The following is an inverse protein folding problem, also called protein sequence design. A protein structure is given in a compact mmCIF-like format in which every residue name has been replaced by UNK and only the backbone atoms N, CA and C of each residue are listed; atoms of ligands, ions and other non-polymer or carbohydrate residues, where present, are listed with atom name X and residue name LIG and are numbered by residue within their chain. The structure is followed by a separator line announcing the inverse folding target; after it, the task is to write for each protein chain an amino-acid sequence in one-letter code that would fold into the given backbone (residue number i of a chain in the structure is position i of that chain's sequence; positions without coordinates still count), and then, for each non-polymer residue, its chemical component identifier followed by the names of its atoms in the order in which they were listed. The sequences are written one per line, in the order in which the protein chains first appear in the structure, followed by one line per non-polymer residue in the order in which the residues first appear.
data_IF_361121400094
#
_entry.id   IF_361121400094
#
_cell.length_a   1.000
_cell.length_b   1.000
_cell.length_c   1.000
_cell.angle_alpha   90.00
_cell.angle_beta   90.00
_cell.angle_gamma   90.00
#
_symmetry.space_group_name_H-M   'P 1'
#
loop_
_entity.id
_entity.type
_entity.pdbx_description
1 polymer ?
#
# COMPACT_ATOMS: atom_id res chain seq x y z
N UNK A 1 -18.54 44.81 -38.18
CA UNK A 1 -20.59 44.80 -37.90
C UNK A 1 -20.98 43.48 -36.75
N UNK A 2 -21.06 43.31 -35.37
CA UNK A 2 -21.40 42.37 -34.71
C UNK A 2 -22.81 42.14 -35.22
N UNK A 3 -23.68 41.34 -35.78
CA UNK A 3 -24.65 40.23 -36.42
C UNK A 3 -25.69 40.45 -35.01
N UNK A 4 -26.60 40.58 -34.88
CA UNK A 4 -27.75 40.40 -33.77
C UNK A 4 -28.58 40.23 -34.46
N UNK A 5 -28.96 38.63 -33.79
CA UNK A 5 -30.32 38.52 -34.09
C UNK A 5 -31.22 37.47 -32.59
N UNK A 6 -32.07 37.46 -32.30
CA UNK A 6 -32.97 36.96 -31.00
C UNK A 6 -32.76 35.39 -31.77
N UNK A 7 -32.76 34.40 -30.24
CA UNK A 7 -32.61 32.89 -30.67
C UNK A 7 -33.12 32.16 -29.68
N UNK A 8 -34.15 31.27 -29.52
CA UNK A 8 -34.21 30.40 -28.47
C UNK A 8 -33.17 29.52 -28.10
N UNK A 9 -33.12 29.91 -26.67
CA UNK A 9 -31.93 28.95 -25.84
C UNK A 9 -32.22 28.89 -24.67
N UNK A 10 -31.42 28.27 -24.14
CA UNK A 10 -31.59 27.76 -22.47
C UNK A 10 -30.28 28.95 -21.93
N UNK A 11 -30.82 29.23 -20.61
CA UNK A 11 -30.01 30.52 -20.24
C UNK A 11 -28.26 29.79 -20.43
N UNK A 12 -27.60 30.75 -20.46
CA UNK A 12 -26.15 30.92 -20.65
C UNK A 12 -25.28 31.46 -21.84
N UNK A 13 -23.82 31.20 -22.49
CA UNK A 13 -23.66 31.35 -23.31
C UNK A 13 -22.85 30.02 -24.33
N UNK A 14 -22.80 30.68 -25.51
CA UNK A 14 -22.16 29.20 -26.78
C UNK A 14 -21.70 30.33 -27.86
N UNK A 15 -20.43 30.38 -27.58
CA UNK A 15 -19.48 30.82 -28.14
C UNK A 15 -19.00 29.48 -29.58
N UNK A 16 -18.97 29.72 -30.74
CA UNK A 16 -18.63 29.16 -31.94
C UNK A 16 -17.45 30.20 -32.49
N UNK A 17 -16.34 29.05 -32.76
CA UNK A 17 -15.01 29.31 -33.32
C UNK A 17 -15.24 28.91 -34.41
N UNK A 18 -15.50 29.37 -35.90
CA UNK A 18 -14.91 28.93 -36.97
C UNK A 18 -13.95 29.40 -38.34
N UNK A 19 -13.15 28.40 -38.66
CA UNK A 19 -12.28 29.56 -39.96
C UNK A 19 -10.83 29.94 -38.95
N UNK A 20 -10.43 29.48 -38.31
CA UNK A 20 -9.79 30.03 -37.01
C UNK A 20 -8.00 30.35 -37.92
N UNK A 21 -8.07 31.88 -37.57
CA UNK A 21 -7.58 32.53 -38.50
C UNK A 21 -7.38 32.67 -40.28
N UNK A 22 -9.08 32.93 -40.92
CA UNK A 22 -8.79 32.63 -41.81
C UNK A 22 -8.41 34.36 -42.23
N UNK A 23 -8.39 35.33 -41.59
CA UNK A 23 -7.56 36.62 -41.99
C UNK A 23 -6.83 36.91 -41.57
N UNK A 24 -6.02 36.09 -41.12
CA UNK A 24 -4.41 36.09 -40.39
C UNK A 24 -3.50 35.25 -41.30
N UNK A 25 -2.79 35.00 -42.14
CA UNK A 25 -2.53 34.09 -42.87
C UNK A 25 -0.93 33.68 -42.56
N UNK A 26 -0.08 34.91 -41.99
CA UNK A 26 0.51 34.81 -40.88
C UNK A 26 0.97 33.85 -40.12
N UNK A 27 -0.54 33.91 -39.11
CA UNK A 27 -0.84 33.30 -37.80
C UNK A 27 -1.16 31.66 -37.94
N UNK A 28 -2.01 31.36 -39.47
CA UNK A 28 -1.71 30.26 -40.10
C UNK A 28 -1.05 29.23 -40.35
N UNK A 29 0.12 29.98 -40.62
CA UNK A 29 1.51 29.47 -41.53
C UNK A 29 2.21 29.23 -39.55
N UNK A 30 1.54 29.48 -38.59
CA UNK A 30 2.69 29.15 -37.21
C UNK A 30 1.56 28.06 -36.13
N UNK A 31 0.40 27.64 -36.80
CA UNK A 31 -0.21 26.55 -36.41
C UNK A 31 0.99 25.02 -36.50
N UNK A 32 0.98 24.39 -35.22
CA UNK A 32 1.21 23.28 -35.44
C UNK A 32 0.67 22.33 -36.32
N UNK A 33 1.15 20.83 -36.47
CA UNK A 33 0.45 19.68 -36.99
C UNK A 33 -1.06 19.59 -36.20
N UNK A 34 -2.27 19.31 -36.79
CA UNK A 34 -3.55 18.60 -36.06
C UNK A 34 -3.30 18.15 -34.30
N UNK A 35 -1.77 17.39 -34.45
CA UNK A 35 -2.13 16.09 -33.31
C UNK A 35 -1.45 17.12 -32.15
N UNK A 36 -0.57 18.29 -32.80
CA UNK A 36 0.37 19.13 -31.47
C UNK A 36 -0.47 20.38 -31.27
N UNK A 37 -1.90 20.38 -32.03
CA UNK A 37 -3.11 21.53 -31.34
C UNK A 37 -3.83 21.13 -30.33
N UNK A 38 -3.90 19.72 -30.75
CA UNK A 38 -5.02 18.63 -30.26
C UNK A 38 -4.54 19.07 -28.77
N UNK A 39 -3.19 18.43 -28.64
CA UNK A 39 -2.42 18.19 -27.27
C UNK A 39 -2.37 19.33 -26.41
N UNK A 40 -2.03 20.56 -27.26
CA UNK A 40 -2.41 21.91 -26.43
C UNK A 40 -3.73 22.42 -25.63
N UNK A 41 -5.14 22.05 -26.62
CA UNK A 41 -6.14 21.72 -26.24
C UNK A 41 -6.23 21.36 -25.11
N UNK A 42 -6.17 19.83 -24.71
CA UNK A 42 -6.13 18.43 -23.72
C UNK A 42 -5.42 19.63 -22.61
N UNK A 43 -4.47 19.78 -22.60
CA UNK A 43 -3.84 20.69 -21.90
C UNK A 43 -3.68 21.83 -21.08
N UNK A 44 -4.48 22.93 -22.15
CA UNK A 44 -5.58 23.66 -21.38
C UNK A 44 -6.74 23.36 -20.88
N UNK A 45 -7.25 22.69 -21.30
CA UNK A 45 -8.77 21.71 -20.73
C UNK A 45 -8.46 21.07 -19.32
N UNK A 46 -7.34 20.56 -19.72
CA UNK A 46 -6.71 20.08 -18.50
C UNK A 46 -6.51 20.83 -17.24
N UNK A 47 -5.66 21.70 -17.49
CA UNK A 47 -5.65 23.51 -16.30
C UNK A 47 -6.74 23.63 -15.86
N UNK A 48 -7.61 23.92 -16.09
CA UNK A 48 -8.58 24.66 -16.34
C UNK A 48 -9.40 23.30 -15.35
N UNK A 49 -9.70 22.12 -15.85
CA UNK A 49 -9.76 21.08 -14.70
C UNK A 49 -9.60 20.69 -13.54
N UNK A 50 -8.35 20.97 -13.24
CA UNK A 50 -7.30 21.39 -12.11
C UNK A 50 -7.91 22.09 -11.41
N UNK A 51 -7.68 23.35 -11.76
CA UNK A 51 -8.48 24.78 -11.22
C UNK A 51 -9.69 24.78 -10.67
N UNK A 52 -10.51 24.15 -11.32
CA UNK A 52 -11.98 24.22 -11.33
C UNK A 52 -12.82 23.09 -11.09
N UNK A 53 -12.72 22.53 -9.76
CA UNK A 53 -13.00 21.12 -9.88
C UNK A 53 -14.42 21.21 -9.39
N UNK A 54 -15.40 22.06 -9.14
CA UNK A 54 -16.71 22.11 -8.85
C UNK A 54 -17.36 22.39 -10.31
N UNK A 55 -16.92 22.81 -11.26
CA UNK A 55 -17.42 22.61 -12.67
C UNK A 55 -17.56 21.01 -13.42
N UNK A 56 -18.34 20.77 -14.09
CA UNK A 56 -18.89 19.90 -14.91
C UNK A 56 -18.33 20.29 -16.36
N UNK A 57 -17.22 19.50 -16.44
CA UNK A 57 -16.23 19.87 -18.31
C UNK A 57 -16.15 18.84 -18.99
N UNK A 58 -17.31 18.79 -20.43
CA UNK A 58 -17.24 17.59 -21.27
C UNK A 58 -16.61 18.30 -22.20
N UNK A 59 -15.40 17.13 -23.47
CA UNK A 59 -14.74 17.63 -24.38
C UNK A 59 -15.31 16.74 -25.07
N UNK A 60 -15.27 16.93 -26.56
CA UNK A 60 -15.77 16.11 -27.65
C UNK A 60 -14.65 16.57 -28.38
N UNK A 61 -14.45 15.73 -29.68
CA UNK A 61 -13.41 15.98 -31.04
C UNK A 61 -14.25 14.87 -31.47
N UNK A 62 -14.11 15.39 -32.77
CA UNK A 62 -15.10 14.93 -34.09
C UNK A 62 -15.89 13.92 -33.80
N UNK A 63 -17.16 14.42 -33.29
CA UNK A 63 -18.16 14.09 -32.41
C UNK A 63 -17.73 13.03 -31.09
N UNK A 64 -16.71 12.25 -31.13
CA UNK A 64 -16.18 11.66 -29.77
C UNK A 64 -16.13 12.48 -28.42
N UNK A 65 -16.56 11.70 -27.31
CA UNK A 65 -16.55 12.45 -26.00
C UNK A 65 -15.22 11.95 -25.70
N UNK A 66 -14.32 12.63 -25.61
CA UNK A 66 -13.28 12.11 -25.11
C UNK A 66 -12.64 12.52 -23.21
N UNK A 67 -13.44 13.53 -22.90
CA UNK A 67 -13.41 13.46 -21.50
C UNK A 67 -14.85 14.14 -21.57
N UNK A 68 -15.12 13.70 -19.99
CA UNK A 68 -16.95 13.59 -19.45
C UNK A 68 -15.78 13.74 -17.64
N UNK A 69 -15.73 14.87 -17.17
CA UNK A 69 -15.33 15.30 -15.88
C UNK A 69 -16.70 15.49 -15.13
N UNK A 70 -17.67 15.34 -14.18
CA UNK A 70 -18.27 15.69 -13.02
C UNK A 70 -17.78 16.50 -11.60
N UNK A 71 -18.52 17.11 -11.60
CA UNK A 71 -17.86 18.25 -10.60
C UNK A 71 -17.16 17.33 -9.21
N UNK A 72 -16.61 17.99 -8.59
CA UNK A 72 -15.24 16.97 -7.91
C UNK A 72 -15.17 16.88 -6.47
N UNK A 73 -15.26 16.54 -5.30
CA UNK A 73 -15.41 17.05 -4.31
C UNK A 73 -13.76 17.34 -3.19
N UNK A 74 -12.79 17.09 -4.23
CA UNK A 74 -11.63 16.73 -4.07
C UNK A 74 -10.07 17.29 -5.59
N UNK A 75 -9.13 17.22 -5.33
CA UNK A 75 -8.34 17.37 -6.20
C UNK A 75 -7.93 15.86 -6.60
N UNK A 76 -7.94 14.76 -5.69
CA UNK A 76 -7.71 13.32 -5.79
C UNK A 76 -8.65 12.76 -7.01
N UNK A 77 -10.04 13.22 -6.52
CA UNK A 77 -11.64 12.69 -6.88
C UNK A 77 -11.38 13.52 -8.66
N UNK A 78 -10.68 14.65 -8.64
CA UNK A 78 -10.67 15.01 -10.07
C UNK A 78 -9.55 14.31 -10.85
N UNK A 79 -7.85 13.86 -10.06
CA UNK A 79 -7.10 13.38 -10.65
C UNK A 79 -7.36 11.53 -11.11
N UNK A 80 -9.00 11.21 -10.05
CA UNK A 80 -9.35 9.68 -10.65
C UNK A 80 -10.22 9.84 -11.77
N UNK A 81 -11.18 10.90 -11.96
CA UNK A 81 -11.84 11.27 -13.39
C UNK A 81 -11.05 11.68 -14.56
N UNK A 82 -9.72 11.87 -14.29
CA UNK A 82 -9.00 12.42 -15.85
C UNK A 82 -7.80 11.30 -16.01
N UNK A 83 -7.47 10.17 -15.07
CA UNK A 83 -6.23 9.08 -15.44
C UNK A 83 -6.80 7.69 -15.02
N UNK A 84 -7.82 8.03 -13.94
CA UNK A 84 -8.22 6.63 -13.12
C UNK A 84 -7.72 6.51 -11.77
N UNK A 85 -8.51 5.80 -11.42
CA UNK A 85 -8.10 5.12 -9.55
C UNK A 85 -7.30 4.68 -9.22
N UNK A 86 -6.56 4.10 -10.43
CA UNK A 86 -5.13 3.72 -9.61
C UNK A 86 -3.84 4.88 -9.86
N UNK A 87 -3.97 5.65 -10.73
CA UNK A 87 -3.44 6.97 -10.53
C UNK A 87 -3.39 7.76 -9.47
N UNK A 88 -4.27 8.10 -8.90
CA UNK A 88 -5.10 9.24 -8.13
C UNK A 88 -4.05 8.40 -6.43
N UNK A 89 -4.20 6.93 -6.34
CA UNK A 89 -3.41 6.60 -5.13
C UNK A 89 -2.06 6.70 -5.30
N UNK A 90 -1.42 7.08 -6.13
CA UNK A 90 0.07 6.97 -6.06
C UNK A 90 0.15 8.69 -5.34
N UNK A 91 -0.82 9.18 -4.94
CA UNK A 91 -0.65 10.85 -4.34
C UNK A 91 -0.14 10.70 -3.25
N UNK A 92 0.07 11.44 -2.14
CA UNK A 92 -0.16 11.93 -0.80
C UNK A 92 -0.55 13.43 -0.82
N UNK A 93 -1.41 13.42 0.05
CA UNK A 93 -2.09 15.13 0.24
C UNK A 93 -1.31 15.46 1.08
N UNK A 94 -0.90 17.14 0.61
CA UNK A 94 0.26 18.07 1.10
C UNK A 94 -0.94 19.18 1.48
N UNK A 95 -0.76 19.23 2.44
CA UNK A 95 -1.36 20.24 3.68
C UNK A 95 -0.96 21.19 4.66
N UNK A 96 -0.58 22.82 4.25
CA UNK A 96 0.26 23.34 5.19
C UNK A 96 0.18 24.62 5.04
N UNK A 97 0.35 24.99 6.35
CA UNK A 97 0.62 26.88 6.50
C UNK A 97 1.75 27.06 7.22
N UNK A 98 2.46 28.01 6.66
CA UNK A 98 3.58 28.91 6.89
C UNK A 98 3.64 29.97 6.57
N UNK A 99 3.75 30.82 7.80
CA UNK A 99 3.40 32.26 8.19
C UNK A 99 2.59 32.77 7.10
N UNK A 100 2.53 33.51 6.04
CA UNK A 100 0.86 33.61 4.59
C UNK A 100 0.98 32.87 3.81
N UNK A 101 1.70 31.93 3.79
CA UNK A 101 1.49 31.32 2.84
C UNK A 101 0.87 29.64 2.74
N UNK A 102 0.30 29.55 2.23
CA UNK A 102 -0.94 28.07 2.40
C UNK A 102 -0.28 27.51 1.38
N UNK A 103 0.24 26.17 1.30
CA UNK A 103 0.42 24.90 0.50
C UNK A 103 -0.37 23.95 0.81
N UNK A 104 -1.46 23.63 -0.42
CA UNK A 104 -2.14 22.32 -0.15
C UNK A 104 -2.08 21.69 -1.79
N UNK A 105 -2.30 20.30 -2.02
CA UNK A 105 -2.44 19.70 -3.10
C UNK A 105 -2.30 18.55 -2.92
N UNK A 106 -1.51 17.45 -3.88
CA UNK A 106 -0.75 16.15 -4.49
C UNK A 106 0.62 16.24 -4.59
N UNK A 107 1.18 15.25 -3.97
CA UNK A 107 2.84 14.84 -4.26
C UNK A 107 2.95 12.97 -4.83
N UNK A 108 3.42 12.82 -5.44
CA UNK A 108 3.30 11.70 -5.79
C UNK A 108 4.54 10.71 -4.54
N UNK A 109 4.14 9.37 -4.33
CA UNK A 109 4.92 8.70 -3.09
C UNK A 109 5.75 8.73 -4.00
N UNK A 110 7.08 8.65 -2.93
CA UNK A 110 8.19 8.39 -3.34
C UNK A 110 8.31 6.78 -4.23
N UNK A 111 7.98 5.82 -3.36
CA UNK A 111 7.89 4.49 -4.03
C UNK A 111 7.45 4.40 -5.48
N UNK A 112 6.04 5.64 -6.14
CA UNK A 112 5.66 5.17 -7.50
C UNK A 112 6.74 6.41 -8.02
N UNK A 113 7.63 6.85 -7.83
CA UNK A 113 8.26 8.05 -8.73
C UNK A 113 8.70 7.36 -10.00
N UNK A 114 9.13 7.77 -10.90
CA UNK A 114 9.58 7.45 -12.37
C UNK A 114 8.52 6.27 -13.11
N UNK A 115 7.55 5.78 -12.39
CA UNK A 115 6.62 4.44 -13.11
C UNK A 115 5.73 5.29 -14.16
N UNK A 116 5.47 6.82 -14.04
CA UNK A 116 4.55 7.14 -15.08
C UNK A 116 5.07 8.20 -15.51
N UNK A 117 4.44 9.08 -16.54
CA UNK A 117 5.00 10.18 -17.35
C UNK A 117 4.99 11.41 -16.41
N UNK A 118 5.94 11.88 -16.18
CA UNK A 118 5.87 13.33 -15.25
C UNK A 118 5.04 13.98 -15.25
N UNK A 119 4.03 14.73 -14.53
CA UNK A 119 3.05 15.76 -14.88
C UNK A 119 3.64 17.19 -13.45
N UNK A 120 3.22 18.41 -13.77
CA UNK A 120 3.82 19.53 -12.89
C UNK A 120 2.00 20.47 -12.82
N UNK A 121 1.59 20.86 -11.84
CA UNK A 121 0.70 21.57 -11.67
C UNK A 121 0.64 22.63 -10.77
N UNK A 122 1.19 23.29 -10.88
CA UNK A 122 1.52 24.65 -10.10
C UNK A 122 0.33 25.71 -10.17
N UNK A 123 -0.97 25.80 -8.90
CA UNK A 123 -2.09 27.38 -9.16
C UNK A 123 -1.32 27.66 -8.16
N UNK A 124 -0.96 29.64 -8.23
CA UNK A 124 -1.05 30.23 -7.10
C UNK A 124 -2.34 31.21 -7.13
N UNK A 125 -2.94 31.28 -6.07
CA UNK A 125 -3.98 32.18 -5.33
C UNK A 125 -5.36 31.50 -6.85
N UNK A 126 -5.55 30.33 -7.21
CA UNK A 126 -6.42 29.70 -8.10
C UNK A 126 -6.36 30.12 -9.60
N UNK A 127 -5.61 30.58 -9.82
CA UNK A 127 -4.58 30.66 -11.44
C UNK A 127 -3.52 29.57 -11.31
N UNK A 128 -3.40 29.20 -13.07
CA UNK A 128 -2.18 27.37 -13.26
C UNK A 128 -0.91 28.84 -13.67
N UNK A 129 -0.07 28.28 -12.98
CA UNK A 129 1.05 29.12 -13.06
C UNK A 129 2.15 28.23 -13.53
N UNK A 130 3.20 28.71 -13.94
CA UNK A 130 4.13 27.74 -14.55
C UNK A 130 5.91 28.65 -13.94
N UNK A 131 6.10 27.92 -12.71
CA UNK A 131 7.01 28.75 -12.10
C UNK A 131 8.10 27.44 -11.25
N UNK A 132 9.24 27.46 -11.84
CA UNK A 132 10.37 27.07 -11.88
C UNK A 132 11.20 27.03 -10.48
N UNK A 133 10.92 27.87 -9.77
CA UNK A 133 11.23 27.94 -8.25
C UNK A 133 10.47 27.32 -7.43
N UNK A 134 8.79 27.55 -7.23
CA UNK A 134 8.13 26.14 -6.74
C UNK A 134 8.71 24.85 -7.01
N UNK A 135 8.52 24.94 -7.84
CA UNK A 135 9.00 22.96 -8.62
C UNK A 135 10.41 22.73 -8.46
N UNK A 136 11.43 23.34 -8.21
CA UNK A 136 12.66 23.57 -7.90
C UNK A 136 12.83 23.17 -6.22
N UNK A 137 12.12 23.79 -5.28
CA UNK A 137 12.05 23.68 -3.44
C UNK A 137 11.24 22.23 -3.82
N UNK A 138 10.06 22.00 -4.03
CA UNK A 138 8.97 20.50 -4.11
C UNK A 138 10.00 19.48 -4.39
N UNK A 139 11.05 19.42 -5.28
CA UNK A 139 11.91 18.16 -5.72
C UNK A 139 13.00 18.33 -4.39
N UNK A 140 13.28 19.86 -3.95
CA UNK A 140 14.36 19.54 -3.25
C UNK A 140 13.81 18.70 -1.65
N UNK A 141 12.76 18.77 -1.86
CA UNK A 141 12.10 18.08 -0.13
C UNK A 141 12.40 16.25 -1.02
N UNK A 142 12.17 15.83 -2.33
CA UNK A 142 12.19 14.92 -2.05
C UNK A 142 14.11 13.90 -2.56
N UNK A 143 14.96 15.07 -2.33
CA UNK A 143 16.62 15.00 -2.51
C UNK A 143 16.96 13.60 -2.02
N UNK A 144 16.53 13.00 -0.76
CA UNK A 144 16.75 12.03 -0.18
C UNK A 144 16.08 10.68 -0.14
N UNK A 145 14.44 10.90 -0.46
CA UNK A 145 13.83 10.14 -0.69
C UNK A 145 13.55 8.55 -2.26
N UNK A 146 14.22 9.96 -2.90
CA UNK A 146 14.43 9.27 -4.51
C UNK A 146 15.30 8.72 -4.82
N UNK A 147 15.89 8.14 -6.13
CA UNK A 147 16.99 7.82 -6.73
C UNK A 147 17.41 9.37 -7.35
N UNK A 148 18.70 9.14 -7.57
CA UNK A 148 19.25 10.31 -8.28
C UNK A 148 18.45 10.34 -10.05
N UNK A 149 18.28 11.44 -10.39
CA UNK A 149 17.73 11.91 -11.74
C UNK A 149 16.62 11.56 -12.12
N UNK A 150 15.57 11.10 -11.22
CA UNK A 150 14.52 10.34 -11.52
C UNK A 150 13.55 12.02 -11.07
N UNK A 151 12.03 12.24 -11.21
CA UNK A 151 11.56 13.26 -10.66
C UNK A 151 10.15 12.93 -10.35
N UNK A 152 9.42 14.05 -9.49
CA UNK A 152 8.12 13.59 -9.00
C UNK A 152 7.05 14.29 -10.22
N UNK A 153 5.72 13.85 -9.87
CA UNK A 153 4.25 14.16 -10.36
C UNK A 153 3.88 15.36 -9.17
N UNK A 154 4.00 16.51 -9.72
CA UNK A 154 3.45 17.55 -8.39
C UNK A 154 2.42 18.29 -8.84
N UNK A 155 1.03 18.34 -8.15
CA UNK A 155 -0.24 18.69 -8.36
C UNK A 155 -0.18 20.02 -7.11
N UNK A 156 0.27 21.23 -7.30
CA UNK A 156 0.51 22.14 -5.67
C UNK A 156 -0.85 23.48 -5.98
N UNK A 157 -1.30 23.90 -5.08
CA UNK A 157 -2.04 25.10 -4.53
C UNK A 157 -1.30 25.88 -4.03
N UNK A 158 -0.91 26.83 -4.24
CA UNK A 158 -0.31 28.19 -3.16
C UNK A 158 -1.18 29.02 -2.99
N UNK A 159 -1.28 29.15 -1.88
CA UNK A 159 -1.86 30.72 -1.58
C UNK A 159 -1.47 31.83 -0.77
N UNK A 160 -1.09 32.49 -1.23
CA UNK A 160 -0.42 33.84 -0.74
C UNK A 160 -1.21 35.53 -0.48
N UNK A 161 -1.07 36.16 0.20
CA UNK A 161 -1.22 37.44 0.23
C UNK A 161 -1.53 37.99 -0.85
N UNK A 162 -2.48 38.94 -1.40
CA UNK A 162 -2.62 39.08 -3.11
C UNK A 162 -1.86 40.71 -3.46
N UNK A 163 -1.22 41.06 -2.46
CA UNK A 163 -0.22 42.30 -2.71
C UNK A 163 1.30 41.51 -2.52
N UNK A 164 1.48 40.00 -2.54
CA UNK A 164 2.75 39.63 -2.31
C UNK A 164 3.17 39.11 -3.68
N UNK A 165 2.15 39.11 -4.20
CA UNK A 165 1.80 38.56 -5.63
C UNK A 165 1.50 38.89 -7.31
N UNK A 166 2.41 39.88 -8.23
CA UNK A 166 1.90 40.06 -9.41
C UNK A 166 2.20 38.96 -10.57
N UNK A 167 0.88 39.15 -10.73
CA UNK A 167 0.02 38.48 -12.12
C UNK A 167 0.10 38.93 -13.39
N UNK A 168 0.62 40.02 -13.23
CA UNK A 168 0.81 40.84 -14.45
C UNK A 168 2.06 40.82 -15.29
N UNK A 169 2.86 39.94 -15.74
CA UNK A 169 4.09 39.33 -15.92
C UNK A 169 4.09 39.10 -17.20
N UNK A 170 2.98 38.47 -17.87
CA UNK A 170 3.16 37.90 -19.20
C UNK A 170 1.79 37.68 -19.74
N UNK A 171 1.54 38.14 -21.08
CA UNK A 171 0.24 38.24 -21.97
C UNK A 171 -0.89 36.99 -21.80
N UNK A 172 0.14 35.86 -21.37
CA UNK A 172 -1.22 34.58 -21.22
C UNK A 172 -0.98 34.63 -19.61
N UNK A 173 -0.41 35.27 -18.78
CA UNK A 173 -0.50 35.28 -17.31
C UNK A 173 -0.37 34.36 -16.61
N UNK A 174 0.50 33.17 -17.74
CA UNK A 174 0.93 32.03 -17.46
C UNK A 174 2.13 32.24 -16.20
N UNK A 175 2.60 33.08 -16.20
CA UNK A 175 3.83 33.35 -15.15
C UNK A 175 3.90 34.18 -13.78
N UNK A 176 3.96 34.10 -13.03
CA UNK A 176 3.55 35.41 -11.66
C UNK A 176 4.87 35.62 -11.15
N UNK A 177 5.33 36.93 -10.29
CA UNK A 177 6.29 37.72 -9.86
C UNK A 177 5.94 37.98 -8.44
N UNK A 178 6.85 36.99 -7.58
CA UNK A 178 6.98 36.93 -6.17
C UNK A 178 7.00 38.30 -5.72
N UNK A 179 6.97 39.30 -4.60
CA UNK A 179 7.60 40.18 -4.27
C UNK A 179 8.85 39.87 -3.59
N UNK A 180 8.69 38.92 -2.88
CA UNK A 180 9.50 38.27 -2.13
C UNK A 180 9.67 36.69 -2.00
N UNK A 181 10.26 35.68 -3.00
CA UNK A 181 10.06 34.46 -3.63
C UNK A 181 10.84 32.95 -2.51
N UNK A 182 11.88 33.50 -1.67
CA UNK A 182 12.20 32.95 -0.45
C UNK A 182 11.32 32.17 0.21
N UNK A 183 10.94 33.10 0.92
CA UNK A 183 9.06 32.54 2.57
C UNK A 183 8.51 31.31 1.53
N UNK A 184 8.16 31.55 0.02
CA UNK A 184 6.84 30.97 -0.42
C UNK A 184 8.26 29.42 -0.88
N UNK A 185 9.16 29.64 -1.82
CA UNK A 185 9.70 28.20 -1.80
C UNK A 185 10.21 27.63 -0.44
N UNK A 186 10.44 28.01 0.47
CA UNK A 186 10.86 27.15 2.18
C UNK A 186 9.31 26.71 2.23
N UNK A 187 8.06 27.93 2.17
CA UNK A 187 6.94 27.02 2.52
C UNK A 187 6.33 25.98 2.20
N UNK A 188 6.67 25.69 0.68
CA UNK A 188 6.79 24.98 -0.72
C UNK A 188 7.24 23.40 -0.15
N UNK A 189 8.85 24.03 0.14
CA UNK A 189 9.67 22.49 0.62
C UNK A 189 9.33 21.93 1.88
N UNK A 190 9.13 22.67 3.08
CA UNK A 190 8.82 22.21 4.15
C UNK A 190 7.10 21.60 4.26
N UNK A 191 6.36 22.28 3.71
CA UNK A 191 5.25 21.34 3.23
C UNK A 191 5.58 20.10 2.45
N UNK A 192 6.13 20.32 1.37
CA UNK A 192 6.38 18.64 1.00
C UNK A 192 7.00 17.64 1.58
N UNK A 193 7.98 18.45 2.40
CA UNK A 193 9.29 17.63 3.66
C UNK A 193 8.01 16.86 4.42
N UNK A 194 7.40 17.63 5.19
CA UNK A 194 6.37 16.92 5.99
C UNK A 194 5.18 16.20 5.29
N UNK A 195 4.95 16.38 4.05
CA UNK A 195 4.04 15.60 3.63
C UNK A 195 4.78 13.93 3.96
N UNK A 196 6.49 14.30 3.01
CA UNK A 196 7.09 12.77 2.63
C UNK A 196 7.85 12.20 4.01
N UNK A 197 7.03 12.81 5.12
CA UNK A 197 8.08 12.52 6.49
C UNK A 197 6.43 11.66 7.31
N UNK A 198 5.71 11.48 6.54
CA UNK A 198 4.24 10.66 6.97
C UNK A 198 4.74 9.08 6.55
N UNK A 199 3.45 8.30 7.38
CA UNK A 199 3.57 7.16 7.17
C UNK A 199 3.21 6.64 5.81
N UNK A 200 2.22 7.56 5.41
CA UNK A 200 1.82 7.42 3.84
C UNK A 200 2.98 7.18 2.82
N UNK A 201 3.69 7.59 3.11
CA UNK A 201 5.32 8.10 2.45
C UNK A 201 6.02 7.14 1.92
N UNK A 202 5.26 6.28 3.69
CA UNK A 202 6.63 4.52 3.82
C UNK A 202 6.29 3.74 2.04
N UNK A 203 7.09 2.79 1.67
CA UNK A 203 7.41 2.06 1.28
C UNK A 203 6.54 0.69 1.61
N UNK A 204 5.42 0.10 0.88
CA UNK A 204 4.79 -0.60 1.01
C UNK A 204 5.61 -1.74 0.81
N UNK A 205 6.41 -2.64 1.99
CA UNK A 205 7.15 -4.33 1.54
C UNK A 205 5.81 -5.11 1.51
N UNK A 206 5.13 -5.26 0.41
CA UNK A 206 4.13 -6.79 -0.18
C UNK A 206 3.81 -5.24 -1.13
N UNK A 207 2.93 -6.67 -2.00
CA UNK A 207 2.12 -6.16 -3.54
C UNK A 207 1.02 -5.21 -3.27
N UNK A 208 0.89 -4.02 -3.77
CA UNK A 208 0.03 -3.80 -3.45
C UNK A 208 -1.61 -4.20 -3.71
N UNK A 209 -2.76 -4.24 -2.78
CA UNK A 209 -3.63 -4.86 -3.07
C UNK A 209 -4.63 -4.70 -4.56
N UNK A 210 -3.95 -5.64 -5.43
CA UNK A 210 -5.00 -5.23 -6.62
C UNK A 210 -6.28 -4.85 -6.17
N UNK A 211 -6.87 -3.87 -6.35
CA UNK A 211 -8.42 -3.65 -6.67
C UNK A 211 -8.88 -4.83 -7.00
N UNK A 212 -9.69 -5.70 -6.19
CA UNK A 212 -10.63 -6.61 -6.54
C UNK A 212 -11.77 -5.30 -6.87
N UNK A 213 -12.30 -5.27 -7.72
CA UNK A 213 -13.86 -4.47 -8.34
C UNK A 213 -14.27 -5.13 -7.40
N UNK A 214 -14.89 -4.06 -6.14
CA UNK A 214 -15.90 -3.93 -5.36
C UNK A 214 -16.88 -4.39 -6.17
N UNK A 215 -17.43 -6.18 -6.10
CA UNK A 215 -18.93 -6.37 -6.64
C UNK A 215 -19.95 -5.36 -5.59
N UNK A 216 -20.85 -4.77 -7.25
CA UNK A 216 -22.03 -4.43 -5.89
C UNK A 216 -22.60 -5.22 -5.02
N UNK A 217 -22.59 -4.19 -3.87
CA UNK A 217 -23.30 -4.91 -2.61
C UNK A 217 -24.86 -4.80 -2.78
N UNK A 218 -25.12 -5.70 -3.93
CA UNK A 218 -26.36 -5.65 -3.73
C UNK A 218 -27.26 -7.19 -4.05
N UNK A 219 -27.37 -8.25 -2.98
CA UNK A 219 -27.99 -9.22 -2.90
C UNK A 219 -27.36 -9.61 -1.49
N UNK A 220 -27.88 -9.32 -0.43
CA UNK A 220 -28.23 -9.82 0.79
C UNK A 220 -29.13 -11.33 0.45
N UNK A 221 -28.77 -12.19 -0.03
CA UNK A 221 -29.49 -13.53 -0.05
C UNK A 221 -29.03 -13.59 1.34
N UNK A 222 -30.32 -13.47 2.13
CA UNK A 222 -30.45 -14.68 3.20
C UNK A 222 -30.20 -15.86 3.68
N UNK A 223 -29.21 -16.11 3.94
CA UNK A 223 -28.81 -17.29 4.59
C UNK A 223 -29.54 -17.86 5.45
N UNK A 224 -30.30 -18.71 4.71
CA UNK A 224 -31.61 -19.63 6.04
C UNK A 224 -30.39 -20.50 6.81
N UNK A 225 -30.70 -19.97 8.55
CA UNK A 225 -30.41 -20.28 9.47
C UNK A 225 -30.88 -21.65 9.56
N UNK A 226 -31.76 -22.07 9.19
CA UNK A 226 -32.14 -23.41 9.43
C UNK A 226 -31.26 -24.84 8.92
N UNK A 227 -30.36 -24.51 8.10
CA UNK A 227 -29.15 -25.80 7.49
C UNK A 227 -28.37 -25.41 8.46
N UNK A 228 -28.04 -24.89 9.64
CA UNK A 228 -27.06 -25.11 9.96
C UNK A 228 -27.23 -26.08 11.52
N UNK A 229 -28.40 -26.41 11.62
CA UNK A 229 -28.92 -27.56 12.89
C UNK A 229 -28.57 -28.84 12.72
N UNK A 230 -27.05 -29.17 12.09
CA UNK A 230 -26.68 -30.37 12.79
C UNK A 230 -26.81 -30.80 13.57
N UNK A 231 -27.60 -31.77 14.36
CA UNK A 231 -27.56 -32.38 15.75
C UNK A 231 -26.43 -32.79 16.20
N UNK A 232 -25.86 -33.03 17.25
CA UNK A 232 -24.41 -34.17 18.15
C UNK A 232 -25.06 -35.11 17.70
N UNK A 233 -24.77 -36.65 17.08
CA UNK A 233 -24.75 -37.88 17.71
C UNK A 233 -24.55 -37.72 18.87
N UNK A 234 -24.92 -38.50 19.56
CA UNK A 234 -24.63 -39.15 20.79
C UNK A 234 -23.91 -40.73 20.90
N UNK A 235 -22.84 -40.99 21.98
CA UNK A 235 -22.00 -42.25 21.86
C UNK A 235 -22.72 -43.38 21.84
N UNK A 236 -22.95 -44.43 21.16
CA UNK A 236 -23.48 -45.64 21.40
C UNK A 236 -22.15 -45.96 22.35
N UNK A 237 -22.05 -46.22 23.65
CA UNK A 237 -20.87 -47.39 23.90
C UNK A 237 -21.24 -48.51 23.91
N UNK A 238 -20.10 -49.46 23.20
CA UNK A 238 -19.98 -50.95 23.65
C UNK A 238 -18.52 -51.27 24.09
N UNK A 239 -17.74 -50.75 24.58
CA UNK A 239 -15.82 -50.92 24.74
C UNK A 239 -15.74 -49.93 26.06
N UNK A 240 -15.91 -50.27 27.29
CA UNK A 240 -15.32 -50.25 28.47
C UNK A 240 -14.61 -51.39 28.81
N UNK A 241 -13.37 -51.43 28.99
CA UNK A 241 -12.76 -50.56 30.23
C UNK A 241 -10.91 -51.18 30.09
N UNK A 242 -9.80 -50.06 30.65
CA UNK A 242 -9.71 -50.11 31.58
C UNK A 242 -8.90 -48.78 31.81
N UNK A 243 -8.67 -48.11 33.14
CA UNK A 243 -7.52 -47.24 33.98
C UNK A 243 -6.30 -47.14 33.33
N UNK A 244 -5.79 -45.78 33.82
CA UNK A 244 -4.82 -45.51 34.66
C UNK A 244 -4.46 -44.02 34.11
N UNK A 245 -4.72 -42.86 34.86
CA UNK A 245 -3.68 -42.33 35.60
C UNK A 245 -2.35 -41.16 34.86
N UNK A 246 -1.94 -39.95 35.13
CA UNK A 246 -1.55 -39.18 36.14
C UNK A 246 -1.77 -37.64 35.88
N UNK A 247 -2.34 -36.47 36.66
CA UNK A 247 -1.63 -35.32 37.53
C UNK A 247 -0.38 -34.65 36.95
N UNK A 248 -1.12 -33.23 37.06
CA UNK A 248 0.06 -31.84 36.87
C UNK A 248 1.05 -32.32 38.44
N UNK A 249 2.34 -31.54 37.99
CA UNK A 249 1.95 -30.75 39.10
C UNK A 249 3.14 -29.15 38.79
N UNK A 250 2.90 -27.78 39.39
CA UNK A 250 3.53 -26.70 39.22
C UNK A 250 4.54 -26.39 39.60
N UNK A 251 5.53 -25.24 38.82
CA UNK A 251 6.27 -24.24 39.54
C UNK A 251 7.63 -24.53 40.04
N UNK A 252 8.85 -23.59 39.87
CA UNK A 252 10.32 -23.28 40.43
C UNK A 252 11.42 -24.07 40.75
N UNK A 253 12.85 -23.52 39.98
CA UNK A 253 13.13 -21.83 40.01
C UNK A 253 13.70 -21.68 38.86
N UNK A 254 13.79 -20.37 38.19
CA UNK A 254 15.01 -19.44 38.16
C UNK A 254 16.08 -19.80 38.36
N UNK A 255 17.16 -20.12 37.56
CA UNK A 255 18.02 -18.69 37.63
C UNK A 255 19.18 -19.00 36.09
N UNK A 256 18.63 -17.70 35.50
CA UNK A 256 19.62 -17.35 34.18
C UNK A 256 19.20 -16.36 32.69
N UNK A 257 17.84 -15.70 33.35
CA UNK A 257 17.64 -14.53 31.97
C UNK A 257 17.86 -13.14 32.49
N UNK A 258 19.14 -12.87 32.72
CA UNK A 258 19.89 -12.11 32.69
C UNK A 258 20.69 -11.73 31.70
N UNK A 259 20.25 -10.77 30.74
CA UNK A 259 20.23 -10.04 29.59
C UNK A 259 19.75 -10.14 28.37
N UNK A 260 18.50 -10.83 28.46
CA UNK A 260 16.81 -11.19 27.28
C UNK A 260 17.37 -9.42 27.21
N UNK A 261 18.07 -9.11 25.94
CA UNK A 261 17.33 -7.59 25.88
C UNK A 261 16.34 -7.29 25.44
N UNK A 262 15.37 -6.12 25.16
CA UNK A 262 14.22 -6.33 25.27
C UNK A 262 13.46 -6.60 24.27
N UNK A 263 12.44 -7.09 23.93
CA UNK A 263 11.92 -7.76 22.63
C UNK A 263 11.76 -6.66 21.94
N UNK A 264 12.50 -6.01 20.55
CA UNK A 264 12.08 -5.21 19.82
C UNK A 264 10.46 -5.35 19.68
N UNK A 265 9.97 -4.16 18.98
CA UNK A 265 8.34 -4.34 18.56
C UNK A 265 7.99 -5.28 17.63
N UNK A 266 7.10 -6.29 17.58
CA UNK A 266 6.67 -7.32 16.91
C UNK A 266 5.71 -7.08 16.29
N UNK A 267 5.84 -7.17 14.71
CA UNK A 267 4.75 -7.38 13.62
C UNK A 267 4.08 -8.85 13.19
N UNK A 268 2.93 -9.43 13.69
CA UNK A 268 2.28 -10.50 13.51
C UNK A 268 2.39 -10.24 11.95
N UNK A 269 2.63 -10.87 11.32
CA UNK A 269 2.20 -11.01 9.34
C UNK A 269 1.55 -12.04 9.13
N UNK A 270 0.57 -12.01 8.59
CA UNK A 270 -0.78 -12.77 7.92
C UNK A 270 -0.82 -13.89 9.37
N UNK A 271 -0.54 -13.57 10.77
CA UNK A 271 -0.23 -14.71 11.67
C UNK A 271 0.56 -16.09 11.64
N UNK A 272 1.67 -15.62 10.44
CA UNK A 272 2.70 -16.75 9.92
C UNK A 272 3.82 -16.66 10.20
N UNK A 273 4.40 -14.80 10.06
CA UNK A 273 5.79 -14.59 10.46
C UNK A 273 5.86 -13.19 11.55
N UNK A 274 6.18 -13.40 12.54
CA UNK A 274 6.68 -12.71 13.14
C UNK A 274 8.17 -12.12 12.88
N UNK A 275 8.05 -10.60 13.04
CA UNK A 275 9.10 -9.53 12.36
C UNK A 275 9.12 -8.46 13.31
N UNK A 276 10.86 -8.63 13.53
CA UNK A 276 11.48 -6.78 14.51
C UNK A 276 12.56 -6.64 13.54
N UNK A 277 13.14 -5.51 14.61
CA UNK A 277 14.06 -4.83 14.27
C UNK A 277 15.63 -5.47 15.05
N UNK A 278 16.30 -5.68 14.60
CA UNK A 278 17.44 -6.23 15.22
C UNK A 278 18.93 -5.05 14.97
N UNK A 279 19.48 -5.32 15.61
CA UNK A 279 21.21 -4.67 15.33
C UNK A 279 21.93 -4.44 13.86
N UNK A 280 21.59 -5.27 13.39
CA UNK A 280 21.63 -5.14 11.53
C UNK A 280 20.62 -5.11 10.58
N UNK A 281 19.61 -5.15 11.04
CA UNK A 281 18.43 -5.27 10.41
C UNK A 281 17.31 -6.04 10.17
N UNK A 282 16.28 -6.28 9.48
CA UNK A 282 15.40 -6.55 9.86
C UNK A 282 15.46 -8.18 10.01
N UNK A 283 14.49 -8.89 11.10
CA UNK A 283 14.78 -10.37 11.63
C UNK A 283 13.13 -10.83 10.66
N UNK A 284 13.05 -11.50 10.16
CA UNK A 284 11.81 -12.53 10.17
C UNK A 284 12.24 -13.71 10.20
N UNK A 285 11.29 -14.41 11.70
CA UNK A 285 10.70 -15.18 11.52
C UNK A 285 9.42 -16.07 11.45
N UNK A 286 9.83 -17.30 10.80
CA UNK A 286 8.27 -18.30 10.34
C UNK A 286 8.06 -19.00 11.78
N UNK A 287 7.09 -18.66 11.66
CA UNK A 287 6.37 -19.86 13.38
C UNK A 287 6.17 -21.18 13.26
N UNK A 288 5.97 -21.54 11.97
CA UNK A 288 5.48 -23.01 12.02
C UNK A 288 7.34 -23.25 12.13
N UNK A 289 8.85 -22.66 11.32
CA UNK A 289 9.58 -23.65 11.79
C UNK A 289 10.59 -23.13 13.06
N UNK A 290 10.07 -21.82 13.69
CA UNK A 290 10.43 -21.66 14.58
C UNK A 290 9.86 -22.70 15.72
N UNK A 291 8.61 -22.92 15.84
CA UNK A 291 7.91 -24.13 16.73
C UNK A 291 8.29 -25.04 16.81
N UNK A 292 8.64 -26.09 15.15
CA UNK A 292 9.47 -27.24 15.47
C UNK A 292 10.89 -27.28 15.57
N UNK A 293 11.41 -25.68 15.46
CA UNK A 293 12.98 -26.15 16.09
C UNK A 293 12.74 -26.20 17.40
N UNK A 294 11.71 -25.46 18.04
CA UNK A 294 12.13 -25.17 19.72
C UNK A 294 11.59 -26.61 20.10
N UNK A 295 10.19 -27.43 19.12
CA UNK A 295 9.94 -29.12 19.90
C UNK A 295 11.15 -29.84 20.08
N UNK A 296 11.84 -29.46 18.90
CA UNK A 296 12.85 -30.53 18.29
C UNK A 296 13.48 -30.22 19.47
N UNK A 297 14.48 -28.81 19.74
CA UNK A 297 15.57 -28.82 20.93
C UNK A 297 14.83 -29.52 22.28
N UNK A 298 13.51 -29.66 22.62
CA UNK A 298 12.69 -29.59 23.52
C UNK A 298 13.14 -31.41 23.49
N UNK A 299 12.60 -31.94 22.63
CA UNK A 299 13.19 -33.33 22.50
C UNK A 299 14.22 -33.82 22.66
N UNK A 300 15.22 -33.35 22.07
CA UNK A 300 16.51 -33.44 22.00
C UNK A 300 17.39 -33.63 23.19
N UNK A 301 16.63 -32.41 24.03
CA UNK A 301 17.05 -32.35 25.24
C UNK A 301 16.39 -33.22 26.47
N UNK A 302 15.47 -33.36 26.07
CA UNK A 302 14.66 -34.53 27.21
C UNK A 302 15.29 -35.82 26.81
N UNK A 303 15.41 -36.17 25.96
CA UNK A 303 15.92 -37.65 25.22
C UNK A 303 17.77 -37.59 25.99
N UNK A 304 18.48 -36.49 26.04
CA UNK A 304 20.00 -36.69 26.26
C UNK A 304 19.30 -36.43 28.26
N UNK A 305 18.59 -35.98 28.17
CA UNK A 305 18.47 -36.33 30.11
C UNK A 305 17.75 -37.18 30.17
N UNK A 306 17.19 -38.14 29.74
CA UNK A 306 16.88 -39.84 29.76
C UNK A 306 15.33 -39.35 30.25
N UNK A 307 14.66 -38.15 29.98
CA UNK A 307 12.99 -37.62 30.97
C UNK A 307 12.09 -37.72 28.94
N UNK A 308 12.52 -38.44 28.60
CA UNK A 308 11.69 -38.65 27.02
C UNK A 308 9.93 -39.18 27.68
N UNK A 309 8.99 -38.61 27.75
CA UNK A 309 8.29 -38.48 27.82
C UNK A 309 7.35 -40.35 26.94
N UNK A 310 6.99 -40.96 27.54
CA UNK A 310 6.44 -42.16 27.36
C UNK A 310 5.13 -42.79 27.41
N UNK A 311 4.75 -43.30 26.94
CA UNK A 311 3.14 -43.80 27.31
C UNK A 311 3.12 -45.63 27.11
N UNK A 312 3.15 -46.12 27.85
CA UNK A 312 2.71 -47.74 27.50
C UNK A 312 1.34 -47.87 26.56
N UNK A 313 1.74 -48.89 25.64
CA UNK A 313 1.02 -49.27 25.23
C UNK A 313 -0.39 -50.06 25.68
N UNK A 314 -1.40 -50.28 25.62
CA UNK A 314 -2.78 -51.20 26.31
C UNK A 314 -2.39 -52.67 25.75
N UNK A 315 -1.58 -53.15 24.82
CA UNK A 315 -1.19 -53.96 25.02
C UNK A 315 0.17 -54.38 23.90
N UNK A 316 1.12 -55.01 24.40
CA UNK A 316 2.53 -55.15 23.98
C UNK A 316 2.36 -55.71 22.36
N UNK A 317 2.56 -54.70 21.58
CA UNK A 317 3.22 -55.46 20.38
C UNK A 317 4.19 -56.50 20.02
N UNK A 318 4.43 -57.37 19.35
CA UNK A 318 4.88 -58.54 18.81
C UNK A 318 5.94 -58.18 18.04
N UNK A 319 7.04 -57.91 17.41
CA UNK A 319 7.74 -57.67 16.69
C UNK A 319 8.50 -59.27 16.37
N UNK A 320 8.56 -59.38 15.19
CA UNK A 320 9.53 -60.39 14.64
C UNK A 320 10.87 -59.88 13.85
N UNK A 321 11.58 -60.35 13.77
CA UNK A 321 13.52 -59.22 13.35
C UNK A 321 13.94 -60.56 12.85
N UNK A 322 13.92 -59.94 11.60
CA UNK A 322 15.36 -61.15 10.64
C UNK A 322 16.88 -60.76 11.33
N UNK A 323 17.66 -61.75 11.28
CA UNK A 323 19.22 -61.86 11.42
C UNK A 323 19.77 -60.69 12.00
N UNK A 324 20.08 -59.84 10.75
CA UNK A 324 20.29 -58.46 10.99
C UNK A 324 19.81 -57.12 11.68
N UNK A 325 18.15 -57.02 11.74
CA UNK A 325 17.52 -56.28 12.15
C UNK A 325 17.85 -56.86 13.75
N UNK A 326 18.01 -57.82 14.06
CA UNK A 326 18.05 -58.85 15.84
C UNK A 326 19.39 -57.60 16.09
N UNK A 327 20.63 -58.05 15.12
CA UNK A 327 21.27 -57.51 15.23
C UNK A 327 21.81 -56.10 15.68
N UNK A 328 20.91 -55.50 14.85
CA UNK A 328 21.62 -53.80 14.22
C UNK A 328 20.10 -53.13 15.88
N UNK A 329 19.13 -53.97 16.57
CA UNK A 329 18.39 -53.65 17.68
C UNK A 329 19.41 -53.95 19.02
N UNK A 330 20.08 -55.39 19.10
CA UNK A 330 20.76 -55.53 20.20
C UNK A 330 21.98 -54.69 20.06
N UNK A 331 22.36 -54.09 18.92
CA UNK A 331 23.40 -52.89 19.04
C UNK A 331 23.16 -51.40 19.88
N UNK A 332 21.96 -51.15 19.06
CA UNK A 332 21.26 -50.06 19.74
C UNK A 332 20.29 -50.24 21.02
N UNK A 333 20.16 -51.00 21.42
CA UNK A 333 18.90 -51.64 22.50
C UNK A 333 18.82 -50.55 23.49
N UNK A 334 20.20 -49.88 24.03
CA UNK A 334 19.76 -48.63 25.16
C UNK A 334 19.62 -47.47 24.63
N UNK A 335 19.75 -47.26 22.88
CA UNK A 335 19.14 -46.12 22.18
C UNK A 335 17.35 -46.15 22.51
N UNK A 336 16.83 -47.23 22.22
CA UNK A 336 15.73 -47.71 22.01
C UNK A 336 15.37 -47.34 23.75
N UNK A 337 15.45 -47.39 24.58
CA UNK A 337 15.56 -47.59 26.03
C UNK A 337 15.46 -45.87 26.55
N UNK A 338 16.27 -45.44 25.79
CA UNK A 338 16.48 -43.76 26.72
C UNK A 338 15.25 -42.88 25.00
N UNK A 339 14.69 -43.32 24.27
CA UNK A 339 13.53 -43.22 23.67
C UNK A 339 12.00 -43.33 23.99
N UNK A 340 12.43 -44.11 25.26
CA UNK A 340 11.41 -44.41 26.02
C UNK A 340 10.25 -46.01 25.53
N UNK A 341 11.32 -46.59 24.76
CA UNK A 341 10.78 -47.98 24.55
C UNK A 341 11.16 -49.12 25.99
N UNK A 342 10.13 -49.89 26.17
CA UNK A 342 10.32 -51.13 26.89
C UNK A 342 10.25 -51.95 25.81
N UNK A 343 11.22 -52.95 26.13
CA UNK A 343 10.96 -53.94 24.93
C UNK A 343 11.56 -55.34 25.63
N UNK A 344 11.21 -56.41 25.91
CA UNK A 344 11.46 -57.42 26.50
C UNK A 344 11.58 -58.62 25.48
N UNK A 345 12.70 -59.11 25.86
CA UNK A 345 12.51 -60.49 24.97
C UNK A 345 11.79 -61.46 24.95
N UNK A 346 10.76 -62.17 23.70
CA UNK A 346 9.92 -63.13 23.51
C UNK A 346 10.60 -64.34 22.75
N UNK A 347 12.03 -65.09 22.88
CA UNK A 347 12.42 -66.06 22.70
C UNK A 347 12.83 -66.03 21.14
N UNK A 348 14.14 -66.52 20.67
CA UNK A 348 14.90 -65.96 19.00
C UNK A 348 15.04 -64.62 19.06
N UNK A 349 14.41 -65.00 17.80
CA UNK A 349 14.15 -63.79 17.13
C UNK A 349 13.15 -62.68 17.20
N UNK A 350 12.27 -62.99 18.22
CA UNK A 350 10.96 -62.22 18.87
C UNK A 350 11.26 -61.27 19.42
N UNK A 351 10.79 -60.14 19.84
CA UNK A 351 10.96 -58.71 20.65
C UNK A 351 9.49 -58.44 20.84
#
# INVERSE_FOLDING_TARGET
MLDTADASRRRGTTVSVAHLFYNAPARLKFMRGPRSEWRAIIDAVTSVALTRRDVRLTLHHDGKRVMALPPASSLRARLAALWGGTYAERFLEVEDVSGSTRVSGLVERPADVGIAGRRVFISVNGRAVRDAGIVRAAETAFKSTIPAGVRPTLFLDVQVAADAVDVNVHPAKAEVRFRDRWPVERAVEAAVRRALGTIGAGAVIGRPPIPFPAAPRDAFTPVDVETLHREPAAPDGLFAATNADSAEPARSADRGLEDAEPIPPLVQLRRTYLMFEGDGGVVLIDQHSAHERVLYEAFMGALTRGEAPAQHLMFPITLHLGPAEAEAFEQNRAAFEQLGFEIEGFGGHTL
#
